data_IF_590771680798
#
_entry.id   IF_590771680798
#
_cell.length_a   1.000
_cell.length_b   1.000
_cell.length_c   1.000
_cell.angle_alpha   90.00
_cell.angle_beta   90.00
_cell.angle_gamma   90.00
#
_symmetry.space_group_name_H-M   'P 1'
#
loop_
_entity.id
_entity.type
_entity.pdbx_description
1 polymer ?
#
# COMPACT_ATOMS: atom_id res chain seq x y z
N UNK A 1 3.59 -0.91 -10.62
CA UNK A 1 4.18 0.27 -11.94
C UNK A 1 4.55 1.67 -10.64
N UNK A 2 5.34 1.49 -9.84
CA UNK A 2 5.83 2.73 -8.78
C UNK A 2 6.53 3.66 -9.53
N UNK A 3 5.46 4.87 -10.06
CA UNK A 3 6.14 5.96 -10.93
C UNK A 3 6.48 6.87 -9.89
N UNK A 4 7.96 6.90 -10.13
CA UNK A 4 8.54 7.97 -9.09
C UNK A 4 8.95 9.09 -10.36
N UNK A 5 7.67 9.70 -10.37
CA UNK A 5 7.50 11.05 -11.18
C UNK A 5 7.89 12.54 -11.30
N UNK A 6 9.24 12.35 -10.90
CA UNK A 6 10.20 13.73 -10.29
C UNK A 6 10.73 13.92 -11.20
N UNK A 7 10.52 14.01 -12.56
CA UNK A 7 11.36 14.08 -14.05
C UNK A 7 10.30 15.28 -15.05
N UNK A 8 9.67 15.40 -14.74
CA UNK A 8 8.53 16.14 -15.31
C UNK A 8 7.95 17.68 -15.49
N UNK A 9 8.66 18.48 -14.65
CA UNK A 9 8.95 19.57 -14.02
C UNK A 9 9.57 20.49 -15.41
N UNK A 10 8.93 20.36 -16.10
CA UNK A 10 9.08 21.92 -17.04
C UNK A 10 7.79 21.46 -18.00
N UNK A 11 7.76 23.23 -18.03
CA UNK A 11 6.57 23.65 -19.14
C UNK A 11 5.75 23.14 -19.72
N UNK A 12 4.52 23.41 -19.48
CA UNK A 12 3.35 23.49 -20.49
C UNK A 12 2.11 24.68 -19.43
N UNK A 13 1.76 25.97 -19.86
CA UNK A 13 0.71 27.04 -19.42
C UNK A 13 -0.35 26.17 -20.05
N UNK A 14 -1.60 26.86 -19.33
CA UNK A 14 -2.98 26.54 -20.04
C UNK A 14 -3.55 25.33 -20.56
N UNK A 15 -4.46 24.73 -19.84
CA UNK A 15 -5.43 24.14 -20.35
C UNK A 15 -6.96 24.05 -19.06
N UNK A 16 -7.96 24.98 -19.45
CA UNK A 16 -9.35 24.76 -18.67
C UNK A 16 -9.99 23.98 -18.30
N UNK A 17 -10.71 23.63 -16.86
CA UNK A 17 -10.97 22.05 -16.71
C UNK A 17 -11.75 21.09 -17.40
N UNK A 18 -11.93 20.29 -18.15
CA UNK A 18 -12.58 19.35 -18.75
C UNK A 18 -12.68 17.72 -17.29
N UNK A 19 -14.03 17.21 -16.83
CA UNK A 19 -14.42 16.58 -16.34
C UNK A 19 -13.10 15.36 -15.44
N UNK A 20 -13.48 15.48 -14.09
CA UNK A 20 -12.29 14.69 -13.11
C UNK A 20 -12.35 13.00 -13.64
N UNK A 21 -11.24 12.60 -14.00
CA UNK A 21 -11.28 10.99 -14.13
C UNK A 21 -11.49 10.94 -12.77
N UNK A 22 -12.07 9.19 -12.58
CA UNK A 22 -12.00 8.52 -11.60
C UNK A 22 -10.51 8.12 -10.67
N UNK A 23 -10.63 8.67 -10.06
CA UNK A 23 -9.55 8.54 -8.95
C UNK A 23 -8.82 7.17 -9.19
N UNK A 24 -7.49 7.23 -9.32
CA UNK A 24 -6.66 5.93 -9.31
C UNK A 24 -6.32 6.35 -7.59
N UNK A 25 -6.72 4.77 -6.94
CA UNK A 25 -6.47 4.57 -5.59
C UNK A 25 -5.06 3.92 -5.11
N UNK A 26 -4.35 4.32 -4.32
CA UNK A 26 -3.55 3.93 -3.99
C UNK A 26 -3.30 3.71 -2.58
N UNK A 27 -2.65 2.60 -2.21
CA UNK A 27 -2.35 2.11 -0.49
C UNK A 27 -1.00 2.75 -0.49
N UNK A 28 -0.45 3.40 0.31
CA UNK A 28 0.66 4.24 0.46
C UNK A 28 1.40 3.59 1.47
N UNK A 29 2.43 2.99 1.34
CA UNK A 29 3.03 2.63 2.56
C UNK A 29 3.95 3.82 3.31
N UNK A 30 4.27 3.42 4.42
CA UNK A 30 4.70 4.72 5.11
C UNK A 30 6.50 5.62 4.76
N UNK A 31 6.59 4.69 3.95
CA UNK A 31 8.32 5.39 3.25
C UNK A 31 7.89 6.67 2.73
N UNK A 32 6.75 7.05 2.16
CA UNK A 32 6.52 8.29 1.69
C UNK A 32 5.41 9.18 2.11
N UNK A 33 5.37 9.10 3.22
CA UNK A 33 3.95 9.50 3.60
C UNK A 33 4.35 11.05 4.25
N UNK A 34 5.35 11.47 4.67
CA UNK A 34 5.70 13.09 4.49
C UNK A 34 5.77 13.81 3.03
N UNK A 35 5.66 13.31 1.61
CA UNK A 35 6.25 13.53 0.35
C UNK A 35 4.52 13.93 -0.53
N UNK A 36 3.68 12.59 0.77
CA UNK A 36 2.04 12.66 0.02
C UNK A 36 1.03 13.33 0.77
N UNK A 37 1.57 13.57 1.95
CA UNK A 37 0.74 14.56 2.70
C UNK A 37 0.43 16.08 1.98
N UNK A 38 2.02 16.59 1.46
CA UNK A 38 1.76 17.77 0.83
C UNK A 38 1.05 17.51 -0.47
N UNK A 39 0.92 16.38 -1.00
CA UNK A 39 0.33 15.92 -2.38
C UNK A 39 -0.96 16.08 -2.55
N UNK A 40 -1.49 17.57 -2.58
CA UNK A 40 -2.96 17.40 -2.41
C UNK A 40 -4.09 16.67 -3.62
N UNK A 41 -5.16 16.77 -3.28
CA UNK A 41 -6.35 16.36 -3.98
C UNK A 41 -6.02 15.22 -4.59
N UNK A 42 -5.49 14.72 -5.60
CA UNK A 42 -5.62 13.62 -6.57
C UNK A 42 -5.64 12.13 -6.07
N UNK A 43 -5.19 11.97 -5.09
CA UNK A 43 -5.01 10.38 -3.83
C UNK A 43 -5.83 10.56 -2.39
N UNK A 44 -6.61 9.38 -2.81
CA UNK A 44 -7.44 8.90 -1.16
C UNK A 44 -6.31 8.29 -0.28
N UNK A 45 -5.96 8.71 0.41
CA UNK A 45 -4.81 8.12 1.64
C UNK A 45 -5.57 7.06 2.27
N UNK A 46 -4.83 6.05 2.44
CA UNK A 46 -5.45 5.15 3.41
C UNK A 46 -4.18 4.91 4.66
N UNK A 47 -4.78 4.52 5.75
CA UNK A 47 -3.64 4.45 6.84
C UNK A 47 -3.98 2.95 7.13
N UNK A 48 -2.63 2.20 7.20
CA UNK A 48 -2.67 0.88 7.96
C UNK A 48 -2.56 0.73 9.15
N UNK A 49 -3.39 -0.38 9.46
CA UNK A 49 -4.15 -0.85 10.56
C UNK A 49 -2.88 -1.30 11.39
N UNK A 50 -2.16 -2.32 10.42
CA UNK A 50 -0.76 -3.02 11.20
C UNK A 50 0.22 -1.93 11.64
N UNK A 51 0.50 -0.89 11.10
CA UNK A 51 1.44 0.31 11.13
C UNK A 51 1.00 0.82 12.91
N UNK A 52 -0.72 0.94 12.94
CA UNK A 52 -1.02 1.45 14.17
C UNK A 52 -0.72 0.89 15.52
N UNK A 53 -1.40 -0.55 15.12
CA UNK A 53 -1.63 -1.56 16.05
C UNK A 53 0.29 -2.02 16.53
N UNK A 54 1.37 -2.10 15.62
CA UNK A 54 2.60 -2.35 15.98
C UNK A 54 2.95 -1.10 16.83
N UNK A 55 2.58 0.23 16.99
CA UNK A 55 3.26 1.34 18.16
C UNK A 55 2.32 1.06 19.52
N UNK A 56 1.22 0.57 19.24
CA UNK A 56 0.71 -0.01 20.52
C UNK A 56 0.96 -1.23 21.38
N UNK A 57 1.52 -2.46 20.06
CA UNK A 57 2.18 -3.41 20.78
C UNK A 57 3.83 -2.90 21.39
N UNK A 58 4.13 -2.22 20.81
CA UNK A 58 5.74 -1.95 21.39
C UNK A 58 5.67 -1.14 22.84
N UNK A 59 4.14 -0.61 23.19
CA UNK A 59 4.35 -0.39 24.96
C UNK A 59 3.88 -1.31 25.43
N UNK A 60 4.09 -2.52 25.05
CA UNK A 60 4.48 -4.09 26.64
C UNK A 60 3.42 -3.71 27.12
N UNK A 61 3.13 -4.35 28.54
CA UNK A 61 2.52 -4.67 29.09
C UNK A 61 1.31 -3.49 29.69
N UNK A 62 0.94 -2.34 29.14
CA UNK A 62 -0.09 -1.46 29.15
C UNK A 62 -1.38 -2.04 28.87
N UNK A 63 -2.15 -2.01 30.06
CA UNK A 63 -3.41 -2.37 29.71
C UNK A 63 -4.32 -2.02 28.56
N UNK A 64 -4.23 -0.69 28.65
CA UNK A 64 -5.06 0.43 27.35
C UNK A 64 -4.65 -0.22 26.33
N UNK A 65 -3.38 -0.11 26.11
CA UNK A 65 -2.62 -0.31 24.73
C UNK A 65 -2.97 -1.69 23.99
N UNK A 66 -2.98 -2.67 24.95
CA UNK A 66 -3.02 -3.78 24.99
C UNK A 66 -4.73 -4.21 24.08
N UNK A 67 -5.93 -3.25 25.31
CA UNK A 67 -7.29 -3.11 24.96
C UNK A 67 -7.28 -2.76 23.46
N UNK A 68 -6.23 -1.62 23.20
CA UNK A 68 -6.68 -1.32 21.71
C UNK A 68 -5.98 -2.35 20.63
N UNK A 69 -4.95 -2.71 21.06
CA UNK A 69 -4.80 -4.05 20.05
C UNK A 69 -5.77 -5.38 20.13
N UNK A 70 -6.33 -5.58 21.17
CA UNK A 70 -7.27 -6.08 20.85
C UNK A 70 -8.45 -5.87 19.90
N UNK A 71 -9.36 -4.78 20.27
CA UNK A 71 -10.22 -4.27 19.14
C UNK A 71 -9.26 -4.02 17.88
N UNK A 72 -8.31 -3.74 17.38
CA UNK A 72 -8.04 -3.65 16.05
C UNK A 72 -7.61 -5.36 15.54
N UNK A 73 -7.24 -6.62 15.98
CA UNK A 73 -7.33 -7.47 16.07
C UNK A 73 -8.91 -8.36 15.75
N UNK A 74 -9.72 -7.69 16.52
CA UNK A 74 -11.00 -7.90 15.94
C UNK A 74 -11.85 -7.10 14.88
N UNK A 75 -11.16 -6.26 14.70
CA UNK A 75 -11.56 -5.80 13.59
C UNK A 75 -10.42 -6.73 12.18
N UNK A 76 -9.93 -7.05 12.29
CA UNK A 76 -9.56 -8.12 11.31
C UNK A 76 -9.84 -9.56 11.10
N UNK A 77 -10.31 -10.23 12.36
CA UNK A 77 -11.09 -11.21 12.27
C UNK A 77 -12.27 -11.01 11.61
N UNK A 78 -13.18 -9.36 11.53
CA UNK A 78 -14.23 -9.66 11.08
C UNK A 78 -14.11 -9.30 9.66
N UNK A 79 -13.02 -8.86 9.10
CA UNK A 79 -12.70 -8.28 7.75
C UNK A 79 -12.85 -9.90 7.23
N UNK A 80 -11.86 -10.80 7.74
CA UNK A 80 -11.35 -12.24 7.23
C UNK A 80 -12.52 -12.66 7.09
N UNK A 81 -13.93 -12.33 7.51
CA UNK A 81 -14.66 -13.52 7.39
C UNK A 81 -15.41 -13.75 5.57
N UNK A 82 -15.21 -12.38 4.90
CA UNK A 82 -15.91 -12.16 3.87
C UNK A 82 -14.72 -11.66 3.12
N UNK A 83 -13.98 -12.62 1.64
CA UNK A 83 -13.29 -11.90 1.50
C UNK A 83 -13.44 -11.99 -0.41
N UNK A 84 -13.87 -10.64 -1.13
CA UNK A 84 -14.35 -10.24 -2.44
C UNK A 84 -14.29 -11.53 -3.68
N UNK A 85 -15.16 -11.37 -4.05
CA UNK A 85 -15.06 -12.66 -5.20
C UNK A 85 -14.58 -13.80 -5.08
N UNK A 86 -15.55 -14.30 -3.05
CA UNK A 86 -15.86 -15.47 -2.71
C UNK A 86 -16.94 -15.67 -2.10
N UNK A 87 -17.64 -16.88 -2.06
CA UNK A 87 -19.20 -16.94 -1.74
C UNK A 87 -19.80 -15.89 -2.20
N UNK A 88 -19.75 -15.09 -2.98
CA UNK A 88 -20.89 -14.33 -3.25
C UNK A 88 -21.32 -13.04 -2.84
N UNK A 89 -19.65 -12.45 -2.41
CA UNK A 89 -19.11 -11.24 -1.34
C UNK A 89 -18.89 -10.59 -2.92
N UNK A 90 -19.64 -9.42 -3.07
CA UNK A 90 -19.19 -8.11 -3.83
C UNK A 90 -18.56 -7.09 -3.02
N UNK A 91 -18.00 -6.31 -3.52
CA UNK A 91 -17.86 -4.76 -3.15
C UNK A 91 -18.83 -4.29 -2.36
N UNK A 92 -19.49 -4.01 -3.02
CA UNK A 92 -20.86 -3.36 -2.30
C UNK A 92 -21.67 -4.22 -0.88
N UNK A 93 -21.88 -5.10 -0.82
CA UNK A 93 -22.09 -5.98 0.12
C UNK A 93 -20.43 -5.93 1.33
N UNK A 94 -19.48 -6.35 0.87
CA UNK A 94 -18.53 -6.06 1.93
C UNK A 94 -18.55 -4.57 2.44
N UNK A 95 -18.30 -3.39 1.73
CA UNK A 95 -18.78 -1.96 1.90
C UNK A 95 -19.59 -2.11 3.19
N UNK A 96 -20.85 -2.59 3.33
CA UNK A 96 -21.80 -2.56 4.25
C UNK A 96 -21.80 -3.15 5.07
N UNK A 97 -21.36 -4.22 4.98
CA UNK A 97 -20.63 -5.30 6.32
C UNK A 97 -19.76 -4.52 7.14
N UNK A 98 -18.47 -4.23 6.38
CA UNK A 98 -17.83 -3.48 7.48
C UNK A 98 -18.28 -2.33 7.96
N UNK A 99 -19.07 -1.29 7.38
CA UNK A 99 -19.51 -0.40 8.06
C UNK A 99 -20.79 -0.82 9.31
N UNK A 100 -21.10 -1.86 9.07
CA UNK A 100 -22.08 -2.40 10.12
C UNK A 100 -20.94 -2.72 11.23
N UNK A 101 -20.28 -3.40 11.01
CA UNK A 101 -19.56 -4.21 11.96
C UNK A 101 -18.24 -3.64 12.65
N UNK A 102 -17.29 -3.18 11.85
CA UNK A 102 -16.29 -1.98 12.15
C UNK A 102 -16.43 -1.48 12.65
N UNK A 103 -17.65 -0.44 11.91
CA UNK A 103 -17.54 0.93 12.65
C UNK A 103 -18.03 1.19 13.91
N UNK A 104 -18.62 0.26 14.85
CA UNK A 104 -19.38 0.65 16.01
C UNK A 104 -17.50 0.10 16.57
N UNK A 105 -17.20 -0.71 16.49
CA UNK A 105 -15.54 -1.31 17.07
C UNK A 105 -14.70 0.33 17.09
N UNK A 106 -14.60 1.36 15.63
CA UNK A 106 -13.96 2.76 15.62
C UNK A 106 -14.69 3.68 16.68
N UNK A 107 -15.79 3.18 16.76
CA UNK A 107 -15.59 4.67 17.61
C UNK A 107 -15.81 4.25 19.30
N UNK A 108 -15.52 2.82 19.53
CA UNK A 108 -15.43 2.20 20.78
C UNK A 108 -13.67 2.72 20.97
N UNK A 109 -12.60 2.08 20.01
CA UNK A 109 -11.46 2.95 19.56
C UNK A 109 -11.16 4.34 20.06
N UNK A 110 -11.74 5.41 19.05
CA UNK A 110 -12.29 6.62 19.30
C UNK A 110 -12.14 7.12 20.67
N UNK A 111 -13.04 6.71 21.73
CA UNK A 111 -13.63 7.18 22.87
C UNK A 111 -12.35 6.51 23.98
N UNK A 112 -11.51 5.45 23.34
CA UNK A 112 -10.69 4.99 24.56
C UNK A 112 -9.44 6.06 23.71
N UNK A 113 -9.18 6.77 22.90
CA UNK A 113 -8.11 7.05 22.29
C UNK A 113 -8.42 8.55 23.02
N UNK A 114 -9.43 9.89 22.83
CA UNK A 114 -10.15 10.50 23.41
C UNK A 114 -9.47 10.92 24.90
N UNK A 115 -10.01 9.43 25.62
CA UNK A 115 -9.92 9.11 27.22
C UNK A 115 -8.19 9.48 27.26
N UNK A 116 -7.58 8.62 26.59
CA UNK A 116 -5.93 8.34 26.85
C UNK A 116 -5.14 9.63 26.52
N UNK A 117 -5.78 10.36 25.57
CA UNK A 117 -5.41 12.01 25.44
C UNK A 117 -5.56 12.63 26.14
N UNK A 118 -6.64 12.65 26.42
CA UNK A 118 -6.97 13.72 28.03
C UNK A 118 -6.01 13.54 28.91
N UNK A 119 -5.50 12.20 29.20
CA UNK A 119 -5.43 11.75 30.48
C UNK A 119 -3.45 12.38 30.59
N UNK A 120 -3.51 13.22 31.89
CA UNK A 120 -2.28 14.20 32.28
C UNK A 120 -0.92 13.55 32.52
N UNK A 121 -1.20 12.00 32.94
CA UNK A 121 -0.51 11.35 33.51
C UNK A 121 0.38 10.57 32.39
N UNK A 122 -0.05 10.74 31.08
CA UNK A 122 0.33 10.26 29.97
C UNK A 122 1.76 11.38 29.53
N UNK A 123 2.83 11.00 29.67
CA UNK A 123 3.89 11.70 29.63
C UNK A 123 4.29 12.03 27.92
N UNK A 124 4.14 13.24 27.54
CA UNK A 124 5.17 13.30 26.16
C UNK A 124 6.11 12.40 26.37
N UNK A 125 6.32 11.78 24.93
CA UNK A 125 7.54 11.26 24.58
C UNK A 125 7.21 9.73 24.93
N UNK A 126 6.83 9.34 25.99
CA UNK A 126 6.19 8.04 25.99
C UNK A 126 5.88 7.36 25.17
N UNK A 127 6.04 5.53 24.76
CA UNK A 127 5.25 5.26 23.75
C UNK A 127 4.01 5.14 23.41
N UNK A 128 3.59 5.15 24.84
CA UNK A 128 1.68 5.16 24.92
C UNK A 128 1.46 6.56 24.33
N UNK A 129 1.89 8.02 24.89
CA UNK A 129 2.15 8.83 24.40
C UNK A 129 2.14 9.11 22.42
N UNK A 130 3.27 8.46 22.47
CA UNK A 130 3.38 8.40 20.60
C UNK A 130 2.33 7.46 19.92
N UNK A 131 1.84 6.03 20.37
CA UNK A 131 0.79 5.64 19.96
C UNK A 131 -0.28 6.31 19.83
N UNK A 132 -1.08 6.41 21.06
CA UNK A 132 -2.23 7.25 20.93
C UNK A 132 -2.35 8.85 19.65
N UNK A 133 -0.73 9.54 19.92
CA UNK A 133 -0.94 10.58 19.26
C UNK A 133 -0.94 10.08 17.22
N UNK A 134 -0.43 9.31 17.67
CA UNK A 134 0.31 8.81 15.85
C UNK A 134 -1.60 8.33 15.54
N UNK A 135 -2.39 7.27 16.29
CA UNK A 135 -3.27 6.83 15.73
C UNK A 135 -4.27 7.92 15.35
N UNK A 136 -4.57 9.10 16.47
CA UNK A 136 -5.05 10.48 16.52
C UNK A 136 -4.67 11.37 15.11
N UNK A 137 -3.58 11.26 14.73
CA UNK A 137 -3.08 11.74 13.64
C UNK A 137 -3.62 11.53 12.32
N UNK A 138 -3.59 9.59 12.28
CA UNK A 138 -3.64 8.64 11.16
C UNK A 138 -5.17 8.38 11.19
N UNK A 139 -6.06 9.33 12.30
CA UNK A 139 -7.61 8.83 12.52
C UNK A 139 -8.37 8.78 10.93
N UNK A 140 -8.42 9.92 10.14
CA UNK A 140 -8.80 10.72 9.23
C UNK A 140 -8.52 9.12 8.09
N UNK A 141 -7.70 8.80 7.72
CA UNK A 141 -6.79 8.12 6.50
C UNK A 141 -7.15 6.84 7.33
N UNK A 142 -7.41 6.46 8.69
CA UNK A 142 -7.83 5.03 8.94
C UNK A 142 -9.73 4.80 8.53
N UNK A 143 -10.28 6.03 8.96
CA UNK A 143 -12.00 5.87 8.55
C UNK A 143 -11.66 5.95 6.54
N UNK A 144 -10.92 6.23 6.09
CA UNK A 144 -11.43 6.10 5.01
C UNK A 144 -11.58 4.98 4.10
N UNK A 145 -10.85 3.61 5.11
CA UNK A 145 -11.29 1.67 4.27
C UNK A 145 -12.84 1.70 4.81
N UNK A 146 -13.95 2.77 4.96
CA UNK A 146 -15.50 2.60 4.49
C UNK A 146 -16.07 2.99 3.69
N UNK A 147 -15.00 3.67 2.60
CA UNK A 147 -15.01 4.16 1.46
C UNK A 147 -15.63 3.42 0.40
N UNK A 148 -14.74 2.24 0.14
CA UNK A 148 -15.25 0.66 -0.74
C UNK A 148 -14.28 -0.24 0.15
N UNK A 149 -15.52 -1.57 -0.34
CA UNK A 149 -15.18 -2.70 0.34
C UNK A 149 -13.85 -3.66 -0.30
N UNK A 150 -13.19 -3.11 -1.05
CA UNK A 150 -11.72 -3.67 -1.92
C UNK A 150 -10.80 -3.10 -1.05
N UNK A 151 -11.13 -2.23 -0.39
CA UNK A 151 -9.36 -1.56 0.64
C UNK A 151 -9.38 -2.63 1.53
N UNK A 152 -8.10 -2.86 1.44
CA UNK A 152 -7.22 -4.01 2.38
C UNK A 152 -7.24 -3.06 3.85
N UNK A 153 -7.01 -3.68 4.70
CA UNK A 153 -6.79 -2.97 6.46
C UNK A 153 -5.52 -2.90 6.34
N UNK A 154 -4.90 -3.18 5.62
CA UNK A 154 -2.89 -2.87 5.44
C UNK A 154 -2.69 -3.11 4.08
N UNK A 155 -1.29 -3.10 4.06
CA UNK A 155 -0.11 -3.33 3.01
C UNK A 155 0.92 -3.95 3.08
N UNK A 156 0.50 -4.89 4.09
CA UNK A 156 1.44 -6.22 4.35
C UNK A 156 1.99 -7.19 3.71
N UNK A 157 1.06 -6.80 2.22
CA UNK A 157 1.64 -7.98 0.88
C UNK A 157 2.79 -7.33 0.01
N UNK A 158 2.30 -5.81 0.25
CA UNK A 158 3.55 -4.93 -0.80
C UNK A 158 4.78 -4.65 0.35
N UNK A 159 4.56 -4.40 1.62
CA UNK A 159 5.83 -4.25 2.50
C UNK A 159 6.43 -5.84 2.26
N UNK A 160 5.96 -6.69 2.21
CA UNK A 160 6.39 -8.21 1.97
C UNK A 160 7.17 -8.29 1.02
N UNK A 161 7.16 -7.87 -0.42
CA UNK A 161 7.70 -7.74 -1.54
C UNK A 161 8.65 -6.51 -1.23
N UNK A 162 8.41 -5.47 -0.78
CA UNK A 162 9.31 -4.44 -0.64
C UNK A 162 10.40 -5.02 0.31
N UNK A 163 10.30 -5.90 0.99
CA UNK A 163 11.78 -6.35 1.77
C UNK A 163 12.62 -7.32 1.12
N UNK A 164 11.90 -7.41 -0.14
CA UNK A 164 13.28 -8.16 -0.87
C UNK A 164 14.27 -7.25 -1.54
N UNK A 165 13.54 -6.15 -1.83
CA UNK A 165 14.54 -4.92 -2.63
C UNK A 165 15.70 -4.16 -1.53
N UNK A 166 14.49 -4.01 -0.06
CA UNK A 166 15.39 -3.53 0.81
C UNK A 166 16.78 -4.77 1.62
N UNK A 167 16.40 -5.76 1.64
CA UNK A 167 17.41 -6.88 1.79
C UNK A 167 18.46 -6.89 0.56
N UNK A 168 18.01 -6.52 -0.67
CA UNK A 168 18.88 -6.96 -1.54
C UNK A 168 20.05 -5.45 -1.99
N UNK A 169 19.11 -4.13 -1.71
CA UNK A 169 20.33 -2.63 -1.41
C UNK A 169 21.34 -3.21 -0.51
N UNK A 170 21.02 -3.80 0.85
CA UNK A 170 22.06 -4.48 1.95
C UNK A 170 22.73 -4.93 1.10
N UNK A 171 22.69 -5.99 0.55
CA UNK A 171 23.50 -6.73 0.71
C UNK A 171 24.08 -7.00 -1.01
N UNK A 172 23.95 -5.95 -1.78
CA UNK A 172 24.37 -5.69 -2.91
C UNK A 172 25.41 -4.77 -3.06
N UNK A 173 26.82 -4.81 -3.63
CA UNK A 173 27.70 -3.62 -4.20
C UNK A 173 27.16 -2.76 -5.13
N UNK A 174 26.00 -3.16 -5.96
CA UNK A 174 26.11 -2.65 -7.64
C UNK A 174 24.96 -1.03 -7.05
N UNK A 175 24.41 -1.23 -5.60
CA UNK A 175 23.92 0.15 -5.24
C UNK A 175 24.58 1.35 -5.52
N UNK A 176 25.59 1.48 -5.98
CA UNK A 176 26.42 2.48 -5.57
C UNK A 176 26.14 4.38 -5.88
N UNK A 177 25.00 4.11 -7.07
CA UNK A 177 24.88 5.37 -7.56
C UNK A 177 23.23 5.33 -7.84
N UNK A 178 22.88 6.70 -8.33
CA UNK A 178 21.26 7.05 -8.30
C UNK A 178 21.41 6.32 -10.00
N UNK A 179 21.40 6.16 -10.71
CA UNK A 179 21.92 5.50 -12.00
C UNK A 179 21.34 3.77 -11.73
N UNK A 180 22.27 3.12 -10.84
CA UNK A 180 21.93 2.06 -10.49
C UNK A 180 21.37 1.58 -9.68
N UNK A 181 20.55 2.26 -8.74
CA UNK A 181 19.29 2.31 -7.72
C UNK A 181 18.48 1.99 -8.88
N UNK A 182 17.87 2.99 -9.88
CA UNK A 182 17.21 3.02 -10.63
C UNK A 182 16.67 1.76 -11.67
N UNK A 183 18.36 1.39 -12.32
CA UNK A 183 18.12 0.00 -13.19
C UNK A 183 17.93 -1.39 -12.11
N UNK A 184 18.22 -1.21 -10.84
CA UNK A 184 17.68 -2.08 -9.53
C UNK A 184 16.75 -1.92 -9.61
N UNK A 185 16.16 -0.78 -9.23
CA UNK A 185 14.29 -0.96 -8.83
C UNK A 185 14.15 -1.25 -10.36
N UNK A 186 13.81 -1.03 -10.97
CA UNK A 186 13.22 -1.65 -12.75
C UNK A 186 13.27 -3.17 -12.60
N UNK A 187 14.22 -3.68 -12.67
CA UNK A 187 14.65 -5.34 -12.45
C UNK A 187 14.22 -5.84 -11.26
N UNK A 188 14.47 -5.73 -9.90
CA UNK A 188 13.46 -6.20 -8.91
C UNK A 188 11.96 -5.94 -9.05
N UNK A 189 11.65 -4.62 -9.89
CA UNK A 189 9.87 -4.59 -9.73
C UNK A 189 9.41 -5.65 -10.86
N UNK A 190 9.99 -6.08 -12.00
CA UNK A 190 10.02 -7.72 -13.35
C UNK A 190 10.11 -8.73 -12.33
N UNK A 191 11.11 -8.38 -11.37
CA UNK A 191 11.29 -9.85 -10.40
C UNK A 191 10.12 -10.23 -9.43
N UNK A 192 9.41 -9.14 -9.34
CA UNK A 192 8.26 -9.37 -8.21
C UNK A 192 7.25 -9.49 -9.01
N UNK A 193 6.86 -8.87 -10.31
CA UNK A 193 5.73 -9.12 -11.04
C UNK A 193 5.68 -10.74 -11.47
N UNK A 194 6.48 -11.17 -11.84
CA UNK A 194 6.89 -12.62 -12.54
C UNK A 194 6.09 -13.71 -11.50
N UNK A 195 6.72 -13.24 -10.33
CA UNK A 195 6.24 -14.40 -9.11
C UNK A 195 4.80 -13.49 -8.84
N UNK A 196 4.24 -13.19 -8.62
CA UNK A 196 2.77 -12.58 -8.54
C UNK A 196 2.06 -13.55 -9.88
N UNK A 197 3.01 -13.25 -10.92
CA UNK A 197 1.69 -14.17 -11.72
C UNK A 197 2.31 -15.53 -12.00
N UNK A 198 2.87 -16.08 -11.10
CA UNK A 198 3.45 -17.39 -10.69
C UNK A 198 4.55 -17.67 -12.15
N UNK A 199 5.24 -16.97 -12.22
CA UNK A 199 5.91 -16.90 -13.95
C UNK A 199 7.07 -17.36 -13.55
N UNK A 200 8.01 -18.49 -13.98
CA UNK A 200 9.67 -18.58 -13.66
C UNK A 200 10.39 -17.17 -14.26
N UNK A 201 10.59 -16.66 -13.73
CA UNK A 201 12.06 -15.52 -14.01
C UNK A 201 13.01 -15.45 -15.28
N UNK A 202 13.63 -16.60 -15.51
CA UNK A 202 14.79 -16.91 -15.88
C UNK A 202 13.80 -17.19 -17.64
N UNK A 203 13.29 -18.55 -17.05
CA UNK A 203 12.60 -18.45 -18.64
C UNK A 203 11.69 -17.52 -19.16
N UNK A 204 11.39 -16.57 -18.86
CA UNK A 204 10.42 -15.21 -19.40
C UNK A 204 11.69 -14.69 -19.66
N UNK A 205 12.76 -14.15 -19.23
CA UNK A 205 13.45 -12.96 -19.31
C UNK A 205 14.41 -13.41 -20.77
N UNK A 206 14.49 -15.40 -20.61
CA UNK A 206 15.26 -15.59 -21.68
C UNK A 206 14.68 -15.20 -23.05
N UNK A 207 13.12 -15.96 -22.39
CA UNK A 207 12.21 -15.61 -24.12
C UNK A 207 11.89 -14.39 -24.49
N UNK A 208 11.83 -13.12 -23.57
CA UNK A 208 11.40 -12.32 -23.85
C UNK A 208 12.40 -11.62 -24.25
N UNK A 209 13.65 -11.71 -24.25
CA UNK A 209 15.17 -10.92 -24.96
C UNK A 209 15.03 -11.59 -26.22
N UNK A 210 15.02 -13.15 -26.68
CA UNK A 210 15.08 -13.56 -27.91
C UNK A 210 13.80 -12.86 -28.65
N UNK A 211 12.57 -12.94 -27.91
CA UNK A 211 11.48 -12.68 -28.65
C UNK A 211 11.59 -10.98 -29.04
N UNK A 212 12.29 -10.02 -28.13
CA UNK A 212 11.98 -8.94 -28.40
C UNK A 212 13.34 -8.71 -29.60
N UNK A 213 14.53 -9.06 -29.66
CA UNK A 213 15.43 -9.07 -30.12
C UNK A 213 15.09 -9.37 -31.93
N UNK A 214 14.30 -10.41 -32.57
CA UNK A 214 13.27 -10.54 -32.94
C UNK A 214 12.87 -10.02 -34.05
N UNK A 215 11.98 -8.20 -33.19
CA UNK A 215 10.94 -7.78 -33.51
C UNK A 215 11.87 -6.45 -34.51
N UNK A 216 10.94 -6.11 -35.67
CA UNK A 216 11.31 -5.31 -36.24
C UNK A 216 11.67 -3.59 -35.43
N UNK A 217 12.71 -3.18 -35.98
CA UNK A 217 12.75 -1.68 -35.75
C UNK A 217 10.92 -1.12 -36.08
N UNK A 218 10.69 -0.39 -34.73
CA UNK A 218 9.64 0.63 -35.12
C UNK A 218 8.52 -0.30 -34.55
N UNK A 219 8.69 -1.30 -34.01
CA UNK A 219 7.47 -2.33 -33.16
C UNK A 219 6.68 -1.75 -32.05
N UNK A 220 4.99 -1.50 -32.50
CA UNK A 220 4.41 -0.79 -31.59
C UNK A 220 4.46 -1.42 -30.19
N UNK A 221 3.74 -0.49 -29.51
CA UNK A 221 4.50 -0.47 -28.25
C UNK A 221 3.26 -1.53 -27.41
N UNK A 222 1.70 -2.08 -28.05
CA UNK A 222 1.06 -2.99 -28.01
C UNK A 222 1.63 -4.36 -28.29
N UNK A 223 2.62 -4.34 -28.77
CA UNK A 223 2.95 -5.81 -29.66
C UNK A 223 4.18 -6.52 -28.20
N UNK A 224 4.88 -5.12 -27.45
CA UNK A 224 5.98 -5.43 -26.30
C UNK A 224 5.01 -5.24 -24.82
N UNK A 225 3.75 -5.04 -25.07
CA UNK A 225 2.65 -5.04 -23.91
C UNK A 225 1.83 -7.07 -23.99
N UNK A 226 2.22 -7.39 -24.89
CA UNK A 226 1.97 -9.09 -24.80
C UNK A 226 3.11 -9.96 -24.11
N UNK A 227 4.45 -9.13 -24.09
CA UNK A 227 5.26 -10.20 -23.41
C UNK A 227 5.45 -9.77 -22.03
N UNK A 228 4.52 -9.13 -21.09
CA UNK A 228 4.77 -8.68 -20.27
C UNK A 228 4.12 -10.21 -19.27
N UNK A 229 4.89 -10.35 -17.98
CA UNK A 229 4.51 -11.29 -17.21
C UNK A 229 3.18 -11.86 -17.11
N UNK A 230 2.00 -10.39 -17.28
CA UNK A 230 0.57 -11.20 -16.96
C UNK A 230 0.21 -11.72 -18.14
N UNK A 231 0.59 -11.68 -19.30
CA UNK A 231 0.34 -12.27 -20.77
C UNK A 231 1.33 -13.31 -21.12
N UNK A 232 2.32 -13.40 -20.77
CA UNK A 232 3.03 -13.96 -21.35
C UNK A 232 2.96 -15.27 -21.10
N UNK A 233 2.28 -15.91 -20.31
CA UNK A 233 1.74 -17.51 -20.12
C UNK A 233 0.48 -18.10 -21.40
N UNK A 234 0.21 -16.91 -21.77
CA UNK A 234 -1.50 -17.09 -22.80
C UNK A 234 -0.67 -17.19 -24.08
N UNK A 235 0.66 -16.12 -24.39
CA UNK A 235 1.48 -15.82 -25.49
C UNK A 235 3.00 -16.89 -25.48
N UNK A 236 3.01 -17.54 -24.88
CA UNK A 236 4.21 -18.75 -24.79
C UNK A 236 4.16 -19.19 -26.20
#
# INVERSE_FOLDING_TARGET
MILNRKSLMTKRRDRTPTTAPSARFTMISRQCHRTYKSAGKWFLRLACFQHVKRKFLDCGEDFDCKVIVRLINYIYHLDHKHIIGQNGWIEAKHRKWRKDMCRPIMKIIRKKLDRMAADKTILPKTEKYDAVHYMLGEWDALMNIFKRGDYHLDNNDIERLNRYISLSRRNSLFFGSHKGAERGAMFYSLVCLCRLNGVNFFEYISDVINKAAALPPNTPLEKYRMLLPDKWKENR
#
